data_IF_618321578346
#
_entry.id   IF_618321578346
#
_cell.length_a   1.000
_cell.length_b   1.000
_cell.length_c   1.000
_cell.angle_alpha   90.00
_cell.angle_beta   90.00
_cell.angle_gamma   90.00
#
_symmetry.space_group_name_H-M   'P 1'
#
loop_
_entity.id
_entity.type
_entity.pdbx_description
1 polymer ?
#
# COMPACT_ATOMS: atom_id res chain seq x y z
N UNK A 1 18.09 -10.53 5.61
CA UNK A 1 16.89 -9.46 5.29
C UNK A 1 15.79 -9.57 5.13
N UNK A 2 14.70 -9.69 5.85
CA UNK A 2 13.13 -9.81 5.22
C UNK A 2 12.66 -8.83 5.19
N UNK A 3 11.54 -8.88 4.14
CA UNK A 3 10.83 -7.82 3.59
C UNK A 3 9.32 -8.33 3.32
N UNK A 4 8.56 -7.56 4.04
CA UNK A 4 7.48 -7.59 4.16
C UNK A 4 6.47 -6.93 2.83
N UNK A 5 5.69 -7.57 2.10
CA UNK A 5 5.13 -7.38 0.90
C UNK A 5 3.67 -7.74 1.05
N UNK A 6 2.64 -6.83 1.25
CA UNK A 6 1.35 -6.87 1.45
C UNK A 6 0.39 -6.25 0.31
N UNK A 7 -0.74 -7.06 -0.05
CA UNK A 7 -1.77 -7.27 -1.22
C UNK A 7 -3.23 -6.67 0.00
N UNK A 8 -3.90 -6.49 -0.71
CA UNK A 8 -5.50 -6.48 -0.34
C UNK A 8 -6.73 -7.25 -0.71
N UNK A 9 -7.69 -7.28 -0.17
CA UNK A 9 -8.44 -8.62 -0.23
C UNK A 9 -9.32 -7.89 -1.10
N UNK A 10 -10.51 -8.78 -1.84
CA UNK A 10 -11.37 -8.32 -2.66
C UNK A 10 -12.55 -7.12 -2.44
N UNK A 11 -12.40 -6.01 -3.22
CA UNK A 11 -13.23 -4.83 -2.43
C UNK A 11 -14.53 -3.98 -4.05
N UNK A 12 -15.22 -3.45 -3.62
CA UNK A 12 -16.07 -2.85 -4.65
C UNK A 12 -17.26 -4.06 -5.04
N UNK A 13 -17.75 -5.42 -4.40
CA UNK A 13 -19.32 -5.64 -4.13
C UNK A 13 -19.26 -6.83 -5.22
N UNK A 14 -17.95 -6.85 -6.09
CA UNK A 14 -17.88 -7.96 -7.66
C UNK A 14 -16.86 -8.45 -7.48
N UNK A 15 -15.97 -8.48 -6.81
CA UNK A 15 -14.69 -9.16 -7.33
C UNK A 15 -13.94 -10.07 -6.40
N UNK A 16 -13.96 -11.46 -7.14
CA UNK A 16 -13.89 -12.59 -6.40
C UNK A 16 -11.98 -12.39 -5.48
N UNK A 17 -11.17 -11.51 -6.15
CA UNK A 17 -10.09 -11.45 -6.16
C UNK A 17 -9.78 -9.80 -6.56
N UNK A 18 -8.57 -9.69 -5.44
CA UNK A 18 -8.23 -8.33 -6.05
C UNK A 18 -6.52 -8.51 -6.61
N UNK A 19 -6.30 -7.91 -7.67
CA UNK A 19 -4.86 -8.05 -8.45
C UNK A 19 -3.52 -7.77 -7.14
N UNK A 20 -3.69 -7.02 -6.75
CA UNK A 20 -2.71 -6.72 -5.44
C UNK A 20 -2.00 -7.68 -4.97
N UNK A 21 -3.27 -8.58 -4.24
CA UNK A 21 -2.93 -10.20 -3.45
C UNK A 21 -2.40 -11.00 -4.55
N UNK A 22 -3.58 -11.33 -5.26
CA UNK A 22 -2.89 -12.32 -6.53
C UNK A 22 -1.22 -11.51 -6.90
N UNK A 23 -0.85 -10.77 -7.12
CA UNK A 23 0.72 -10.07 -7.22
C UNK A 23 1.55 -10.83 -6.03
N UNK A 24 1.36 -10.44 -5.11
CA UNK A 24 1.95 -10.97 -3.87
C UNK A 24 2.16 -11.93 -3.14
N UNK A 25 1.15 -12.95 -3.57
CA UNK A 25 0.35 -14.28 -2.92
C UNK A 25 1.81 -14.83 -3.92
N UNK A 26 1.70 -14.75 -5.76
CA UNK A 26 2.81 -15.29 -6.90
C UNK A 26 4.19 -15.20 -6.41
N UNK A 27 4.36 -14.33 -5.74
CA UNK A 27 5.84 -14.10 -5.52
C UNK A 27 6.46 -15.41 -4.75
N UNK A 28 7.75 -15.14 -5.05
CA UNK A 28 8.73 -16.19 -5.05
C UNK A 28 8.58 -16.05 -2.83
N UNK A 29 9.22 -16.97 -1.96
CA UNK A 29 9.45 -17.03 -0.58
C UNK A 29 11.10 -16.41 -0.37
N UNK A 30 11.68 -16.52 -1.72
CA UNK A 30 12.84 -15.86 -1.47
C UNK A 30 13.25 -15.18 -2.63
N UNK A 31 13.83 -13.97 -2.87
CA UNK A 31 14.34 -13.06 -3.93
C UNK A 31 15.34 -12.42 -3.52
N UNK A 32 16.24 -12.66 -4.26
CA UNK A 32 17.80 -12.18 -3.96
C UNK A 32 18.60 -12.72 -2.92
N UNK A 33 18.43 -13.27 -2.42
CA UNK A 33 18.65 -13.84 -1.16
C UNK A 33 17.88 -12.84 0.38
N UNK A 34 16.77 -12.15 -0.24
CA UNK A 34 16.01 -11.79 0.84
C UNK A 34 14.86 -12.62 1.16
N UNK A 35 14.28 -12.75 2.08
CA UNK A 35 12.69 -13.82 2.71
C UNK A 35 11.56 -12.73 2.55
N UNK A 36 10.96 -13.37 1.64
CA UNK A 36 9.54 -12.35 1.75
C UNK A 36 8.61 -13.04 2.51
N UNK A 37 8.09 -12.38 2.93
CA UNK A 37 6.77 -12.52 4.15
C UNK A 37 5.34 -12.25 3.30
N UNK A 38 4.61 -12.59 3.49
CA UNK A 38 3.61 -12.10 2.93
C UNK A 38 1.84 -11.94 3.20
N UNK A 39 1.22 -11.09 3.88
CA UNK A 39 -0.02 -10.24 4.48
C UNK A 39 -0.71 -9.90 3.18
N UNK A 40 -2.52 -10.36 3.31
CA UNK A 40 -3.15 -9.94 2.82
C UNK A 40 -4.45 -8.82 3.84
N UNK A 41 -4.23 -7.19 3.47
CA UNK A 41 -4.89 -6.36 4.63
C UNK A 41 -6.26 -5.87 4.34
N UNK A 42 -7.06 -6.13 4.72
CA UNK A 42 -8.44 -5.43 4.69
C UNK A 42 -8.60 -4.26 3.94
N UNK A 43 -9.61 -3.64 2.81
CA UNK A 43 -10.01 -2.82 2.91
C UNK A 43 -11.06 -2.30 3.27
N UNK A 44 -10.13 -1.94 4.93
CA UNK A 44 -10.79 -0.88 5.50
C UNK A 44 -10.20 0.44 5.79
N UNK A 45 -10.59 1.75 6.30
CA UNK A 45 -10.21 3.14 6.42
C UNK A 45 -9.40 2.28 8.07
N UNK A 46 -10.15 2.06 8.95
CA UNK A 46 -9.43 1.68 10.15
C UNK A 46 -8.52 0.56 10.26
N UNK A 47 -9.09 -0.50 9.70
CA UNK A 47 -8.64 -2.04 9.90
C UNK A 47 -7.51 -2.26 9.23
N UNK A 48 -6.82 -1.83 7.88
CA UNK A 48 -5.45 -1.64 7.29
C UNK A 48 -4.23 -1.27 8.26
N UNK A 49 -4.52 -0.01 8.32
CA UNK A 49 -3.32 0.65 9.05
C UNK A 49 -3.04 -0.57 10.22
N UNK A 50 -4.08 -1.03 11.46
CA UNK A 50 -4.29 -1.63 12.65
C UNK A 50 -3.51 -3.22 11.89
N UNK A 51 -3.96 -3.50 11.38
CA UNK A 51 -3.68 -4.97 11.18
C UNK A 51 -2.03 -4.68 10.26
N UNK A 52 -1.36 -3.58 9.76
CA UNK A 52 -0.41 -3.90 8.95
C UNK A 52 0.68 -3.35 10.66
N UNK A 53 0.38 -2.42 11.29
CA UNK A 53 0.53 -2.34 12.75
C UNK A 53 1.47 -3.48 12.98
N UNK A 54 0.23 -4.27 13.36
CA UNK A 54 0.23 -5.58 14.41
C UNK A 54 1.49 -6.53 13.84
N UNK A 55 1.32 -6.70 12.18
CA UNK A 55 2.28 -7.02 11.37
C UNK A 55 3.74 -7.10 11.44
N UNK A 56 3.90 -5.88 11.48
CA UNK A 56 5.50 -5.10 11.48
C UNK A 56 5.59 -5.40 13.17
N UNK A 57 5.23 -5.48 14.42
CA UNK A 57 5.53 -5.75 15.45
C UNK A 57 5.92 -7.02 15.61
N UNK A 58 5.07 -7.93 14.91
CA UNK A 58 5.43 -9.60 14.65
C UNK A 58 6.86 -10.08 13.59
N UNK A 59 6.61 -9.78 12.89
CA UNK A 59 7.94 -10.00 11.85
C UNK A 59 8.61 -8.70 11.91
N UNK A 60 8.99 -7.70 12.52
CA UNK A 60 9.83 -7.08 12.61
C UNK A 60 10.67 -6.63 11.20
N UNK A 61 9.85 -6.96 9.87
CA UNK A 61 10.98 -6.41 8.73
C UNK A 61 12.02 -5.65 8.58
N UNK A 62 12.46 -5.63 7.58
CA UNK A 62 13.93 -4.82 7.16
C UNK A 62 13.26 -3.76 5.76
N UNK A 63 11.95 -4.05 5.43
CA UNK A 63 11.95 -3.34 4.14
C UNK A 63 10.08 -3.98 3.92
N UNK A 64 9.15 -2.72 3.78
CA UNK A 64 7.64 -2.87 3.47
C UNK A 64 7.31 -2.49 2.34
N UNK A 65 7.01 -3.04 1.45
CA UNK A 65 6.53 -2.83 0.10
C UNK A 65 4.65 -3.23 0.35
N UNK A 66 3.88 -2.25 0.55
CA UNK A 66 2.66 -2.53 0.14
C UNK A 66 2.25 -2.42 -1.52
N UNK A 67 1.51 -3.30 -1.77
CA UNK A 67 0.74 -3.09 -3.66
C UNK A 67 -0.81 -3.18 -3.01
N UNK A 68 -1.19 -2.28 -4.09
CA UNK A 68 -2.63 -1.86 -4.39
C UNK A 68 -2.76 -1.93 -5.34
N UNK A 69 -3.84 -1.97 -5.55
CA UNK A 69 -4.78 -1.84 -7.05
C UNK A 69 -5.29 0.08 -7.38
N UNK A 70 -4.67 0.44 -8.50
CA UNK A 70 -4.71 1.78 -9.00
C UNK A 70 -5.29 1.54 -10.26
N UNK A 71 -7.24 1.40 -10.39
CA UNK A 71 -7.43 1.50 -11.20
C UNK A 71 -7.95 2.71 -12.78
N UNK A 72 -7.79 2.13 -13.92
CA UNK A 72 -7.04 2.69 -15.03
C UNK A 72 -5.96 3.40 -15.25
N UNK A 73 -4.96 3.09 -14.55
CA UNK A 73 -3.36 3.16 -14.37
C UNK A 73 -2.52 1.71 -15.43
N UNK A 74 -2.24 2.14 -16.76
CA UNK A 74 -1.18 1.21 -17.44
C UNK A 74 -0.12 0.76 -16.95
N UNK A 75 0.59 1.32 -15.91
CA UNK A 75 1.95 1.29 -15.52
C UNK A 75 2.02 0.99 -13.81
N UNK A 76 3.06 0.20 -12.93
CA UNK A 76 3.45 0.16 -11.87
C UNK A 76 3.85 1.60 -11.51
N UNK A 77 2.99 2.14 -10.42
CA UNK A 77 3.40 3.56 -10.00
C UNK A 77 3.64 3.75 -8.60
N UNK A 78 5.18 3.77 -7.97
CA UNK A 78 5.41 3.46 -7.31
C UNK A 78 5.01 5.06 -6.24
N UNK A 79 4.48 5.63 -4.85
CA UNK A 79 3.96 6.46 -4.21
C UNK A 79 4.99 7.34 -3.81
N UNK A 80 4.46 8.40 -4.06
CA UNK A 80 5.78 8.93 -3.24
C UNK A 80 5.51 9.91 -2.10
N UNK A 81 3.99 10.23 -2.20
CA UNK A 81 3.52 10.54 -1.05
C UNK A 81 2.10 9.99 -0.35
N UNK A 82 2.04 10.28 0.69
CA UNK A 82 1.13 10.23 1.77
C UNK A 82 0.19 10.86 2.06
N UNK A 83 -0.94 12.08 1.92
CA UNK A 83 -1.89 13.08 2.85
C UNK A 83 -2.55 12.17 4.16
N UNK A 84 -2.55 13.21 5.10
CA UNK A 84 -3.76 13.69 5.52
C UNK A 84 -4.72 13.41 5.49
N UNK A 85 -5.37 12.54 4.06
CA UNK A 85 -6.89 12.67 4.23
C UNK A 85 -7.66 11.67 3.84
N UNK A 86 -9.12 11.50 4.35
CA UNK A 86 -9.69 10.58 3.72
C UNK A 86 -10.65 10.70 3.29
N UNK A 87 -11.28 10.36 2.04
CA UNK A 87 -12.26 10.91 1.20
C UNK A 87 -12.52 9.37 0.17
N UNK A 88 -13.75 9.26 0.29
CA UNK A 88 -13.75 8.02 -1.25
C UNK A 88 -15.57 8.20 -1.58
N UNK A 89 -15.71 7.58 -2.80
CA UNK A 89 -16.70 7.55 -3.44
C UNK A 89 -17.67 6.25 -3.36
N UNK A 90 -16.98 5.66 -2.91
CA UNK A 90 -17.44 3.99 -2.63
C UNK A 90 -17.12 3.89 -0.96
N UNK A 91 -18.00 2.73 -0.60
CA UNK A 91 -18.02 2.73 1.14
C UNK A 91 -16.83 1.64 0.95
N UNK A 92 -15.68 1.25 2.14
CA UNK A 92 -15.19 0.28 2.31
C UNK A 92 -15.55 -0.64 2.50
N UNK A 93 -14.77 -1.88 3.25
CA UNK A 93 -15.35 -3.51 3.39
C UNK A 93 -16.34 -3.43 4.80
N UNK A 94 -16.47 -2.52 5.72
CA UNK A 94 -16.89 -2.04 6.33
C UNK A 94 -18.35 -1.54 6.27
N UNK A 95 -18.24 -0.59 5.16
CA UNK A 95 -19.75 -0.02 5.03
C UNK A 95 -19.31 1.38 5.37
N UNK A 96 -18.14 1.69 5.47
CA UNK A 96 -17.96 3.64 6.05
C UNK A 96 -17.38 3.90 4.85
N UNK A 97 -18.27 5.23 4.65
CA UNK A 97 -17.78 5.90 3.42
C UNK A 97 -17.31 7.09 4.16
N UNK A 98 -16.39 7.56 3.92
CA UNK A 98 -15.19 9.14 4.19
C UNK A 98 -15.52 10.10 3.02
N UNK A 99 -16.11 11.17 3.77
CA UNK A 99 -16.61 12.17 3.36
C UNK A 99 -15.80 13.30 3.07
N UNK A 100 -14.23 13.54 3.51
CA UNK A 100 -13.36 14.37 3.44
C UNK A 100 -13.01 14.46 5.03
N UNK A 101 -11.78 14.07 5.63
CA UNK A 101 -11.80 14.25 6.80
C UNK A 101 -10.41 13.83 7.26
N UNK A 102 -9.39 14.04 8.29
CA UNK A 102 -8.30 13.95 8.51
C UNK A 102 -7.74 12.01 8.69
N UNK A 103 -7.19 11.89 8.77
CA UNK A 103 -6.63 10.17 8.77
C UNK A 103 -6.27 10.48 10.75
N UNK A 104 -5.21 11.37 11.02
CA UNK A 104 -5.29 12.38 11.99
C UNK A 104 -5.26 13.43 12.17
N UNK A 105 -5.98 13.54 13.63
CA UNK A 105 -6.51 15.02 13.27
C UNK A 105 -5.48 16.31 13.53
N UNK A 106 -4.11 15.82 14.58
CA UNK A 106 -3.19 16.60 14.90
C UNK A 106 -2.14 16.07 14.49
N UNK A 107 -2.40 15.19 13.41
CA UNK A 107 -0.75 14.86 12.37
C UNK A 107 -0.35 15.58 11.33
N UNK A 108 1.05 15.55 10.83
CA UNK A 108 1.30 16.17 9.79
C UNK A 108 0.58 16.17 8.10
N UNK A 109 0.60 17.37 7.63
CA UNK A 109 0.06 17.26 6.62
C UNK A 109 -0.09 15.90 5.25
N UNK A 110 1.31 15.78 5.27
CA UNK A 110 1.41 14.58 4.68
C UNK A 110 3.03 13.77 5.18
N UNK A 111 3.52 12.45 4.55
CA UNK A 111 4.65 11.64 4.67
C UNK A 111 5.08 11.22 3.40
N UNK A 112 5.95 11.87 3.11
CA UNK A 112 7.25 10.67 2.00
C UNK A 112 7.14 9.77 2.61
N UNK A 113 7.36 8.59 1.38
CA UNK A 113 7.81 7.07 1.07
C UNK A 113 9.48 7.40 1.19
N UNK A 114 10.29 6.30 1.93
CA UNK A 114 11.07 6.12 2.07
C UNK A 114 12.47 4.94 1.05
N UNK A 115 11.05 4.84 0.08
CA UNK A 115 11.54 3.42 -1.13
C UNK A 115 12.27 4.52 -1.63
N UNK A 116 13.80 3.93 -2.64
CA UNK A 116 14.20 4.57 -4.11
C UNK A 116 13.50 4.40 -4.84
N UNK A 117 12.14 5.38 -4.99
CA UNK A 117 11.64 5.15 -5.29
C UNK A 117 12.17 5.35 -7.41
N UNK A 118 13.17 6.33 -7.57
CA UNK A 118 13.64 6.36 -9.54
C UNK A 118 14.30 5.09 -9.52
N UNK A 119 15.23 4.68 -8.72
CA UNK A 119 16.24 3.26 -8.87
C UNK A 119 14.85 1.96 -8.77
N UNK A 120 13.64 2.37 -8.58
CA UNK A 120 12.55 0.97 -8.78
C UNK A 120 12.11 1.29 -10.06
N UNK A 121 11.89 2.43 -10.28
CA UNK A 121 11.22 3.12 -11.68
C UNK A 121 11.99 2.66 -12.99
N UNK A 122 13.60 2.59 -12.95
CA UNK A 122 14.52 2.49 -13.40
C UNK A 122 14.61 0.88 -13.70
N UNK A 123 14.75 0.37 -13.20
CA UNK A 123 14.57 -1.26 -12.97
C UNK A 123 13.36 -1.75 -13.05
N UNK A 124 12.39 -1.52 -13.08
CA UNK A 124 10.94 -1.74 -14.20
C UNK A 124 10.98 -1.50 -15.73
N UNK A 125 11.55 -0.30 -15.91
CA UNK A 125 12.43 -0.10 -17.10
C UNK A 125 12.92 -1.11 -17.74
N UNK A 126 14.35 -1.35 -17.33
CA UNK A 126 15.47 -2.62 -18.16
C UNK A 126 14.50 -3.40 -17.94
N UNK A 127 13.72 -3.94 -17.08
CA UNK A 127 12.59 -4.91 -17.46
C UNK A 127 11.62 -5.00 -18.47
N UNK A 128 11.19 -3.89 -18.88
CA UNK A 128 10.59 -3.79 -20.25
C UNK A 128 8.95 -3.28 -19.51
N UNK A 129 9.33 -3.36 -18.60
CA UNK A 129 7.72 -2.67 -17.78
C UNK A 129 7.38 -1.52 -17.36
N UNK A 130 6.51 -0.58 -18.04
CA UNK A 130 5.70 0.22 -18.14
C UNK A 130 5.37 0.98 -16.51
N UNK A 131 6.51 1.79 -15.93
CA UNK A 131 6.64 2.30 -14.43
C UNK A 131 7.11 4.39 -14.57
N UNK A 132 6.09 4.93 -13.89
CA UNK A 132 6.35 6.14 -13.17
C UNK A 132 6.13 6.21 -12.16
N UNK A 133 6.97 7.63 -11.39
CA UNK A 133 7.21 7.49 -10.25
C UNK A 133 5.52 8.54 -9.51
N UNK A 134 4.17 8.11 -8.68
CA UNK A 134 3.06 8.78 -8.56
C UNK A 134 3.27 9.87 -7.49
N UNK A 135 2.67 10.75 -7.73
CA UNK A 135 2.75 12.09 -6.39
C UNK A 135 1.56 11.67 -5.90
N UNK A 136 0.72 10.43 -6.22
CA UNK A 136 -0.63 10.89 -5.11
C UNK A 136 -1.24 9.19 -5.00
N UNK A 137 -1.19 8.61 -4.16
CA UNK A 137 -2.07 7.31 -3.87
C UNK A 137 -3.38 7.75 -3.69
N UNK A 138 -4.19 8.60 -3.45
CA UNK A 138 -5.73 9.28 -3.87
C UNK A 138 -5.60 9.50 -2.06
N UNK A 139 -7.09 9.46 -1.77
CA UNK A 139 -7.61 9.60 -0.68
C UNK A 139 -7.99 8.43 0.17
N UNK A 140 -8.19 7.08 -0.35
CA UNK A 140 -8.76 5.81 0.00
C UNK A 140 -8.15 5.02 0.51
N UNK A 141 -8.39 3.94 0.87
CA UNK A 141 -7.27 2.88 1.89
C UNK A 141 -6.17 3.09 1.64
N UNK A 142 -5.67 2.95 0.64
CA UNK A 142 -4.43 2.92 -0.10
C UNK A 142 -3.17 4.03 0.80
N UNK A 143 -4.01 5.43 0.61
CA UNK A 143 -3.37 6.45 1.14
C UNK A 143 -3.41 6.20 2.73
N UNK A 144 -4.49 6.16 3.29
CA UNK A 144 -4.63 5.51 4.80
C UNK A 144 -3.65 4.95 4.73
N UNK A 145 -3.06 3.44 4.55
CA UNK A 145 -3.10 2.60 4.69
C UNK A 145 -1.49 2.99 4.42
N UNK A 146 -0.77 3.92 3.31
CA UNK A 146 0.96 4.38 3.46
C UNK A 146 0.67 5.24 4.68
N UNK A 147 -0.16 6.37 4.82
CA UNK A 147 0.43 7.36 6.06
C UNK A 147 0.77 6.91 6.80
N UNK A 148 -0.24 5.62 7.73
CA UNK A 148 -0.05 4.74 8.41
C UNK A 148 0.96 3.91 9.36
N UNK A 149 1.36 3.85 7.56
CA UNK A 149 3.43 3.25 7.87
C UNK A 149 4.22 4.19 8.31
N UNK A 150 4.25 4.95 7.19
CA UNK A 150 4.91 5.98 7.28
C UNK A 150 5.11 6.94 8.79
N UNK A 151 3.69 6.99 9.39
CA UNK A 151 3.45 7.42 10.74
C UNK A 151 4.18 6.57 11.93
N UNK A 152 4.55 5.04 11.28
CA UNK A 152 5.06 4.36 12.46
C UNK A 152 6.40 4.01 12.36
N UNK A 153 7.17 4.61 11.21
CA UNK A 153 8.45 4.93 10.83
C UNK A 153 8.92 6.33 11.39
N UNK A 154 7.82 6.72 11.61
CA UNK A 154 8.79 8.40 12.20
C UNK A 154 8.96 8.75 13.39
#
# INVERSE_FOLDING_TARGET
MKILMTGFEPFGGDTAMNPSWSAVEAMQATIAGAEIVKYRLPVTYDGAGKELCRILREEQPNAVIAVGQAGGRAAVTPERVAINWMEGTVPDNEGRLCQGEPIRMAGPAAYFSTLPLRSIVEALHNAGIPAAVSNSAGTYVCNALLYALMEHLA
#
